data_IF_265977841024
#
_entry.id   IF_265977841024
#
_cell.length_a   1.000
_cell.length_b   1.000
_cell.length_c   1.000
_cell.angle_alpha   90.00
_cell.angle_beta   90.00
_cell.angle_gamma   90.00
#
_symmetry.space_group_name_H-M   'P 1'
#
loop_
_entity.id
_entity.type
_entity.pdbx_description
1 polymer ?
#
# COMPACT_ATOMS: atom_id res chain seq x y z
N UNK A 1 2.80 28.72 4.75
CA UNK A 1 3.04 28.03 6.16
C UNK A 1 2.61 26.64 5.93
N UNK A 2 3.24 25.32 6.04
CA UNK A 2 3.02 24.11 6.03
C UNK A 2 2.09 23.56 7.20
N UNK A 3 0.79 23.44 7.15
CA UNK A 3 0.06 23.15 8.34
C UNK A 3 0.89 21.98 9.24
N UNK A 4 1.58 21.35 9.71
CA UNK A 4 2.37 20.27 10.21
C UNK A 4 0.35 19.58 10.56
N UNK A 5 0.26 18.26 9.47
CA UNK A 5 -1.06 17.76 9.42
C UNK A 5 -0.97 16.73 11.12
N UNK A 6 -1.37 16.61 11.88
CA UNK A 6 -1.43 16.16 12.92
C UNK A 6 -1.67 14.68 12.92
N UNK A 7 -1.19 13.82 13.37
CA UNK A 7 -1.30 12.44 13.23
C UNK A 7 -2.42 11.56 13.72
N UNK A 8 -3.59 11.97 13.60
CA UNK A 8 -4.47 12.00 14.23
C UNK A 8 -5.86 11.38 13.27
N UNK A 9 -6.52 10.16 13.99
CA UNK A 9 -7.42 9.49 13.10
C UNK A 9 -6.99 8.46 11.89
N UNK A 10 -6.50 7.82 12.36
CA UNK A 10 -7.65 6.30 11.92
C UNK A 10 -8.44 5.68 13.06
N UNK A 11 -9.11 6.37 14.24
CA UNK A 11 -9.91 6.08 14.80
C UNK A 11 -11.23 6.56 13.57
N UNK A 12 -11.76 5.62 13.00
CA UNK A 12 -12.76 5.40 12.56
C UNK A 12 -13.36 4.51 12.97
N UNK A 13 -14.64 5.14 13.80
CA UNK A 13 -15.62 4.51 14.57
C UNK A 13 -16.51 3.59 14.16
N UNK A 14 -15.58 2.34 13.00
CA UNK A 14 -17.12 2.28 12.41
C UNK A 14 -17.60 1.17 12.72
N UNK A 15 -17.37 0.34 14.01
CA UNK A 15 -17.73 -0.55 14.41
C UNK A 15 -17.77 -1.03 16.00
N UNK A 16 -18.84 -1.32 16.49
CA UNK A 16 -19.13 -1.43 18.29
C UNK A 16 -18.15 -2.65 18.82
N UNK A 17 -17.08 -3.34 17.62
CA UNK A 17 -16.32 -4.24 17.95
C UNK A 17 -14.80 -3.78 17.63
N UNK A 18 -14.39 -3.26 18.20
CA UNK A 18 -12.04 -2.78 17.97
C UNK A 18 -11.94 -4.11 17.44
N UNK A 19 -11.31 -4.69 16.18
CA UNK A 19 -10.91 -5.89 15.85
C UNK A 19 -9.31 -5.46 16.23
N UNK A 20 -8.27 -5.67 16.95
CA UNK A 20 -6.90 -5.56 17.54
C UNK A 20 -6.07 -5.86 16.24
N UNK A 21 -5.54 -4.87 15.55
CA UNK A 21 -4.39 -5.02 14.44
C UNK A 21 -3.05 -4.70 15.36
N UNK A 22 -2.04 -5.42 14.93
CA UNK A 22 -1.25 -5.49 15.98
C UNK A 22 -0.30 -4.44 15.37
N UNK A 23 0.10 -3.09 15.84
CA UNK A 23 1.07 -2.22 15.30
C UNK A 23 2.22 -3.00 15.98
N UNK A 24 3.79 -2.69 15.28
CA UNK A 24 4.94 -2.92 16.10
C UNK A 24 6.04 -1.79 15.29
N UNK A 25 7.18 -1.34 16.04
CA UNK A 25 7.91 -1.12 15.59
C UNK A 25 9.76 -2.19 15.40
N UNK A 26 9.14 -3.57 16.25
CA UNK A 26 10.18 -4.67 15.60
C UNK A 26 10.24 -4.76 14.65
N UNK A 27 11.70 -4.28 14.36
CA UNK A 27 12.66 -5.20 13.04
C UNK A 27 13.03 -6.73 13.55
N UNK A 28 12.31 -7.54 12.34
CA UNK A 28 12.88 -9.08 12.59
C UNK A 28 14.21 -9.07 11.65
N UNK A 29 15.37 -9.69 12.35
CA UNK A 29 16.02 -9.71 11.03
C UNK A 29 16.03 -11.33 10.45
N UNK A 30 15.65 -11.09 9.79
CA UNK A 30 15.74 -11.99 8.46
C UNK A 30 17.04 -12.83 8.26
N UNK A 31 17.05 -13.84 8.35
CA UNK A 31 17.90 -14.97 8.34
C UNK A 31 18.29 -14.75 6.75
N UNK A 32 19.72 -14.33 6.77
CA UNK A 32 20.26 -14.27 5.09
C UNK A 32 19.53 -15.59 4.21
N UNK A 33 18.50 -15.58 3.49
CA UNK A 33 18.03 -16.48 2.70
C UNK A 33 17.30 -15.25 1.36
N UNK A 34 18.05 -16.56 0.58
CA UNK A 34 17.04 -15.50 -1.34
C UNK A 34 16.21 -15.93 -0.91
N UNK A 35 14.83 -15.61 -0.99
CA UNK A 35 13.66 -15.71 -1.26
C UNK A 35 13.08 -16.43 -2.47
N UNK A 36 12.60 -17.34 -2.73
CA UNK A 36 12.20 -17.87 -4.15
C UNK A 36 11.35 -16.71 -4.54
N UNK A 37 11.75 -16.87 -5.75
CA UNK A 37 10.73 -16.28 -6.61
C UNK A 37 9.62 -16.65 -6.72
N UNK A 38 9.45 -17.59 -5.99
CA UNK A 38 7.76 -17.98 -6.03
C UNK A 38 7.94 -18.67 -4.45
N UNK A 39 7.24 -17.87 -3.49
CA UNK A 39 7.55 -18.11 -2.27
C UNK A 39 6.08 -18.46 -2.24
N UNK A 40 5.58 -20.02 -2.23
CA UNK A 40 4.08 -20.34 -2.24
C UNK A 40 3.57 -20.21 -0.87
N UNK A 41 2.92 -18.79 -0.21
CA UNK A 41 2.62 -18.47 1.04
C UNK A 41 1.67 -19.76 1.31
N UNK A 42 1.01 -20.36 0.48
CA UNK A 42 -0.08 -21.47 1.14
C UNK A 42 0.62 -22.47 2.02
N UNK A 43 1.93 -23.04 1.97
CA UNK A 43 2.82 -23.62 2.81
C UNK A 43 3.58 -23.37 3.87
N UNK A 44 3.47 -22.18 4.53
CA UNK A 44 3.84 -20.78 5.55
C UNK A 44 2.95 -20.80 6.65
N UNK A 45 3.27 -21.07 7.48
CA UNK A 45 2.58 -20.35 8.44
C UNK A 45 3.19 -18.49 8.77
N UNK A 46 2.89 -17.96 8.04
CA UNK A 46 3.02 -16.58 7.57
C UNK A 46 1.56 -15.84 9.06
N UNK A 47 2.76 -14.69 10.01
CA UNK A 47 1.87 -14.01 10.80
C UNK A 47 1.48 -12.51 9.70
N UNK A 48 1.09 -11.95 9.53
CA UNK A 48 0.48 -10.73 9.22
C UNK A 48 0.74 -9.79 10.11
N UNK A 49 1.45 -8.86 10.21
CA UNK A 49 2.00 -7.62 11.17
C UNK A 49 2.19 -5.89 10.37
N UNK A 50 1.62 -5.04 11.36
CA UNK A 50 1.72 -3.90 10.90
C UNK A 50 3.15 -3.13 11.45
N UNK A 51 3.67 -2.36 10.38
CA UNK A 51 4.39 -1.38 10.88
C UNK A 51 4.02 -0.22 11.39
N UNK A 52 4.60 0.50 12.36
CA UNK A 52 3.63 2.19 12.95
C UNK A 52 3.81 2.57 11.50
N UNK A 53 5.02 2.88 10.70
CA UNK A 53 4.94 3.37 9.32
C UNK A 53 4.12 3.34 8.26
N UNK A 54 3.22 2.25 8.29
CA UNK A 54 2.02 2.06 7.81
C UNK A 54 0.97 3.12 7.98
N UNK A 55 0.73 3.75 8.96
CA UNK A 55 0.30 4.31 9.12
C UNK A 55 0.32 6.09 8.44
N UNK A 56 1.78 5.94 7.54
CA UNK A 56 2.10 7.17 7.30
C UNK A 56 1.31 7.48 5.83
N UNK A 57 0.67 8.43 5.33
CA UNK A 57 0.46 8.82 3.68
C UNK A 57 1.22 10.05 3.74
N UNK A 58 2.04 9.91 2.25
CA UNK A 58 3.03 10.78 1.86
C UNK A 58 2.72 11.28 0.64
N UNK A 59 2.66 12.53 0.31
CA UNK A 59 2.84 12.93 -1.43
C UNK A 59 4.00 13.10 -1.96
N UNK A 60 4.79 12.53 -2.39
CA UNK A 60 5.92 12.72 -3.37
C UNK A 60 6.22 12.90 -4.49
N UNK A 61 5.92 14.58 -5.05
CA UNK A 61 5.78 14.54 -6.08
C UNK A 61 7.09 14.57 -7.75
N UNK A 62 7.93 14.65 -6.61
CA UNK A 62 9.27 14.85 -7.55
C UNK A 62 9.50 12.82 -8.17
N UNK A 63 8.99 11.95 -7.19
CA UNK A 63 8.63 10.20 -7.29
C UNK A 63 7.44 10.48 -8.05
N UNK A 64 6.72 11.13 -8.31
CA UNK A 64 5.37 10.56 -8.95
C UNK A 64 4.46 9.92 -7.99
N UNK A 65 4.63 9.57 -7.01
CA UNK A 65 3.92 9.09 -5.62
C UNK A 65 3.03 9.52 -4.71
N UNK A 66 1.82 9.03 -4.51
CA UNK A 66 1.15 9.47 -3.20
C UNK A 66 0.32 8.25 -3.14
N UNK A 67 0.54 7.73 -1.81
CA UNK A 67 -0.88 7.52 -0.83
C UNK A 67 -2.01 8.01 -0.46
N UNK A 68 -1.99 9.19 -0.68
CA UNK A 68 -2.58 10.41 -0.19
C UNK A 68 -4.25 9.64 0.14
N UNK A 69 -5.01 9.88 1.26
CA UNK A 69 -6.36 9.43 1.71
C UNK A 69 -7.21 10.79 1.39
N UNK A 70 -8.43 10.26 1.06
CA UNK A 70 -9.33 11.56 1.29
C UNK A 70 -9.67 12.17 2.51
N UNK A 71 -9.88 13.56 2.44
CA UNK A 71 -9.79 14.48 3.68
C UNK A 71 -11.36 14.21 3.98
N UNK A 72 -11.89 13.96 3.71
CA UNK A 72 -13.40 13.29 3.57
C UNK A 72 -13.85 12.29 4.15
N UNK A 73 -12.49 11.56 4.49
CA UNK A 73 -12.87 9.94 4.59
C UNK A 73 -12.71 9.29 3.59
N UNK A 74 -12.10 8.03 3.19
CA UNK A 74 -12.01 6.83 2.21
C UNK A 74 -13.33 6.59 1.18
N UNK A 75 -13.24 6.42 0.22
CA UNK A 75 -14.35 6.13 -0.53
C UNK A 75 -14.85 4.40 0.15
N UNK A 76 -15.91 4.15 -0.14
CA UNK A 76 -16.87 3.14 0.01
C UNK A 76 -15.66 1.70 -0.08
N UNK A 77 -15.38 1.42 -1.63
CA UNK A 77 -14.49 0.52 -2.14
C UNK A 77 -13.43 0.56 -0.57
N UNK A 78 -12.34 1.85 -0.91
CA UNK A 78 -11.26 1.83 -0.45
C UNK A 78 -11.77 1.16 1.67
N UNK A 79 -13.04 2.01 1.80
CA UNK A 79 -13.27 1.69 3.54
C UNK A 79 -13.42 -0.02 3.68
N UNK A 80 -14.36 -0.73 2.59
CA UNK A 80 -14.59 -1.71 2.54
C UNK A 80 -13.23 -2.62 2.56
N UNK A 81 -11.88 -2.57 1.56
CA UNK A 81 -10.61 -3.12 1.41
C UNK A 81 -10.28 -3.12 2.96
N UNK A 82 -10.11 -1.70 3.56
CA UNK A 82 -9.64 -1.52 4.81
C UNK A 82 -9.88 -2.64 5.99
N UNK A 83 -11.63 -2.44 6.24
CA UNK A 83 -12.17 -3.94 6.90
C UNK A 83 -11.86 -5.12 6.79
N UNK A 84 -11.73 -5.17 5.37
CA UNK A 84 -11.44 -6.68 4.92
C UNK A 84 -10.24 -7.24 5.50
N UNK A 85 -9.00 -6.00 5.48
CA UNK A 85 -7.45 -6.45 6.14
C UNK A 85 -8.10 -6.01 7.21
N UNK A 86 -8.40 -5.31 8.26
CA UNK A 86 -8.76 -5.21 9.77
C UNK A 86 -9.06 -6.87 9.90
N UNK A 87 -10.24 -7.13 9.59
CA UNK A 87 -10.95 -8.47 9.58
C UNK A 87 -10.40 -9.76 10.12
N UNK A 88 -9.63 -10.04 8.60
CA UNK A 88 -8.94 -10.75 7.79
C UNK A 88 -7.22 -10.47 7.03
N UNK A 89 -6.26 -10.32 8.12
CA UNK A 89 -5.21 -9.64 7.74
C UNK A 89 -4.58 -10.86 6.58
N UNK A 90 -4.62 -11.99 7.12
CA UNK A 90 -4.36 -13.23 5.98
C UNK A 90 -4.59 -13.08 4.50
N UNK A 91 -5.72 -12.59 4.22
CA UNK A 91 -5.82 -12.22 2.66
C UNK A 91 -4.85 -11.24 1.63
N UNK A 92 -3.77 -10.66 2.82
CA UNK A 92 -2.79 -10.43 2.15
C UNK A 92 -1.76 -11.23 1.23
N UNK A 93 -1.71 -12.57 1.89
CA UNK A 93 -1.30 -13.53 1.55
C UNK A 93 -1.33 -13.98 0.36
N UNK A 94 -2.73 -14.03 -0.22
CA UNK A 94 -3.16 -14.70 -1.44
C UNK A 94 -2.77 -14.12 -2.83
N UNK A 95 -2.26 -12.83 -3.28
CA UNK A 95 -2.33 -11.97 -4.17
C UNK A 95 -0.90 -11.00 -4.05
N UNK A 96 -0.36 -12.02 -3.23
CA UNK A 96 1.46 -11.37 -2.91
C UNK A 96 2.24 -11.29 -3.65
N UNK A 97 2.91 -10.35 -4.60
CA UNK A 97 3.52 -10.55 -5.76
C UNK A 97 4.98 -9.80 -5.02
N UNK A 98 6.29 -10.21 -5.61
CA UNK A 98 7.32 -10.07 -5.44
C UNK A 98 7.98 -8.78 -5.79
N UNK A 99 8.15 -7.22 -5.45
CA UNK A 99 8.31 -6.17 -6.24
C UNK A 99 9.99 -6.31 -6.73
N UNK A 100 9.66 -6.48 -8.36
CA UNK A 100 11.13 -6.07 -8.91
C UNK A 100 11.97 -5.03 -8.97
N UNK A 101 13.10 -4.57 -7.88
CA UNK A 101 13.50 -3.40 -7.48
C UNK A 101 14.91 -4.05 -8.64
N UNK A 102 15.17 -3.51 -10.06
CA UNK A 102 15.98 -3.72 -10.98
C UNK A 102 16.78 -2.42 -10.84
N UNK A 103 17.85 -2.68 -11.63
CA UNK A 103 18.65 -1.47 -11.66
C UNK A 103 18.86 -0.86 -12.49
N UNK A 104 17.63 0.29 -12.13
CA UNK A 104 17.34 0.75 -13.21
C UNK A 104 16.52 2.03 -12.60
N UNK A 105 15.97 3.05 -13.57
CA UNK A 105 15.89 4.25 -13.16
C UNK A 105 13.90 3.94 -12.08
N UNK A 106 13.19 2.98 -12.70
CA UNK A 106 12.29 2.47 -11.94
C UNK A 106 11.83 1.83 -10.72
N UNK A 107 13.64 0.92 -10.59
CA UNK A 107 13.56 0.26 -9.31
C UNK A 107 14.26 1.53 -8.29
N UNK A 108 14.93 2.42 -9.07
CA UNK A 108 15.34 3.63 -7.95
C UNK A 108 14.31 4.48 -7.49
N UNK A 109 13.80 4.62 -8.19
CA UNK A 109 12.19 5.89 -7.88
C UNK A 109 11.48 4.37 -6.49
N UNK A 110 11.83 3.20 -7.30
CA UNK A 110 10.92 2.43 -5.65
C UNK A 110 11.58 2.46 -4.53
N UNK A 111 12.75 2.69 -4.47
CA UNK A 111 13.50 2.63 -3.34
C UNK A 111 13.43 4.06 -2.45
N UNK A 112 13.65 5.02 -3.60
CA UNK A 112 13.56 6.22 -3.16
C UNK A 112 12.15 6.95 -1.96
N UNK A 113 10.97 5.78 -2.94
CA UNK A 113 9.53 5.93 -1.95
C UNK A 113 9.79 4.82 -1.12
N UNK A 114 9.92 3.43 -0.25
CA UNK A 114 10.24 2.83 0.37
C UNK A 114 11.45 3.89 1.54
N UNK A 115 12.15 4.14 1.34
CA UNK A 115 13.10 5.46 2.39
C UNK A 115 12.27 6.33 2.79
N UNK A 116 11.20 6.34 2.61
CA UNK A 116 10.27 7.45 3.01
C UNK A 116 9.52 6.63 4.36
N UNK A 117 9.41 5.37 3.95
CA UNK A 117 8.97 4.69 5.08
C UNK A 117 9.86 3.70 6.34
N UNK A 118 11.32 3.80 5.68
CA UNK A 118 12.21 2.62 6.34
C UNK A 118 13.35 3.23 6.20
N UNK A 119 14.19 3.03 7.16
CA UNK A 119 15.28 3.32 7.10
C UNK A 119 16.27 2.57 5.98
N UNK A 120 17.14 3.38 4.73
CA UNK A 120 17.89 3.21 3.90
C UNK A 120 18.83 1.69 3.57
N UNK A 121 19.19 1.71 4.85
CA UNK A 121 19.94 0.54 5.00
C UNK A 121 19.18 -0.84 5.16
N UNK A 122 17.92 -0.84 5.76
CA UNK A 122 17.22 -1.60 5.70
C UNK A 122 16.45 -2.44 4.23
N UNK A 123 16.34 -0.97 3.84
CA UNK A 123 15.40 -1.35 2.31
C UNK A 123 16.32 -1.62 1.56
N UNK A 124 17.71 -1.44 1.48
CA UNK A 124 18.89 -1.52 0.15
C UNK A 124 19.32 -3.20 1.08
N UNK A 125 19.42 -3.75 2.15
CA UNK A 125 19.84 -5.10 2.31
C UNK A 125 18.05 -5.69 1.82
N UNK A 126 17.26 -5.59 1.92
CA UNK A 126 16.05 -6.88 2.05
C UNK A 126 15.10 -5.62 0.93
N UNK A 127 15.78 -5.69 -0.42
CA UNK A 127 15.71 -5.54 -1.37
C UNK A 127 14.59 -6.62 -2.37
N UNK A 128 15.03 -7.43 -2.49
CA UNK A 128 14.31 -8.73 -2.62
C UNK A 128 13.45 -9.82 -2.18
N UNK A 129 13.14 -8.83 -1.16
CA UNK A 129 12.17 -9.30 0.17
C UNK A 129 10.26 -8.37 0.34
N UNK A 130 11.06 -6.86 -0.44
CA UNK A 130 9.85 -6.42 -1.20
C UNK A 130 8.49 -7.47 -1.59
N UNK A 131 7.38 -7.00 -1.16
CA UNK A 131 5.83 -7.81 -1.73
C UNK A 131 4.69 -6.69 -2.12
N UNK A 132 3.85 -6.94 -3.28
CA UNK A 132 2.88 -6.31 -3.30
C UNK A 132 2.34 -7.21 -3.10
N UNK A 133 0.80 -6.85 -2.87
CA UNK A 133 -0.74 -7.30 -2.59
C UNK A 133 -1.69 -6.72 -2.71
N UNK A 134 -2.75 -6.54 -4.17
CA UNK A 134 -3.69 -6.32 -4.31
C UNK A 134 -4.87 -6.54 -3.03
N UNK A 135 -5.75 -6.22 -2.42
CA UNK A 135 -7.55 -6.31 -1.62
C UNK A 135 -7.92 -6.61 -3.03
N UNK A 136 -8.40 -7.33 -3.16
CA UNK A 136 -9.66 -7.44 -4.57
C UNK A 136 -10.78 -8.11 -3.54
N UNK A 137 -11.51 -6.88 -3.92
CA UNK A 137 -13.08 -7.53 -3.62
C UNK A 137 -14.05 -8.09 -4.79
N UNK A 138 -14.67 -8.79 -4.44
CA UNK A 138 -15.52 -9.48 -5.68
C UNK A 138 -16.35 -8.47 -6.95
N UNK A 139 -16.28 -7.76 -6.80
CA UNK A 139 -16.73 -6.51 -7.64
C UNK A 139 -16.35 -6.34 -9.14
N UNK A 140 -16.78 -6.88 -10.01
CA UNK A 140 -16.79 -7.41 -11.24
C UNK A 140 -15.99 -5.95 -11.59
N UNK A 141 -14.48 -5.58 -11.09
CA UNK A 141 -13.66 -4.60 -11.84
C UNK A 141 -13.46 -5.18 -13.72
N UNK A 142 -14.16 -4.44 -13.87
CA UNK A 142 -13.79 -4.06 -15.51
C UNK A 142 -13.31 -3.16 -16.27
N UNK A 143 -13.25 -2.37 -15.17
CA UNK A 143 -12.40 -0.94 -15.05
C UNK A 143 -10.99 -0.40 -14.74
N UNK A 144 -10.23 -0.82 -15.86
CA UNK A 144 -8.89 -0.56 -15.37
C UNK A 144 -8.42 0.82 -14.76
N UNK A 145 -9.50 1.86 -14.77
CA UNK A 145 -9.29 2.50 -14.35
C UNK A 145 -9.42 3.25 -12.52
N UNK A 146 -10.07 2.15 -12.29
CA UNK A 146 -10.55 1.89 -10.90
C UNK A 146 -9.69 1.61 -9.76
N UNK A 147 -8.84 2.60 -9.00
CA UNK A 147 -7.41 2.22 -8.20
C UNK A 147 -7.57 0.97 -7.51
N UNK A 148 -6.43 0.20 -7.62
CA UNK A 148 -6.97 -1.00 -6.74
C UNK A 148 -6.17 -1.00 -5.78
N UNK A 149 -6.46 -1.05 -4.53
CA UNK A 149 -6.21 -0.85 -3.13
C UNK A 149 -4.74 -1.99 -2.89
N UNK A 150 -4.04 -1.31 -2.26
CA UNK A 150 -2.89 -2.30 -2.73
C UNK A 150 -2.35 -1.61 -1.20
N UNK A 151 -1.52 -2.83 -1.06
CA UNK A 151 -0.47 -3.48 0.45
C UNK A 151 0.70 -3.46 -0.21
N UNK A 152 1.81 -2.98 0.50
CA UNK A 152 3.35 -3.56 0.33
C UNK A 152 4.01 -3.72 1.67
N UNK A 153 4.66 -5.12 1.31
CA UNK A 153 4.88 -5.37 2.60
C UNK A 153 6.22 -5.44 2.37
N UNK A 154 7.05 -6.45 3.66
CA UNK A 154 8.53 -6.98 3.42
C UNK A 154 8.33 -8.14 3.93
N UNK A 155 8.57 -9.03 3.30
CA UNK A 155 8.63 -10.60 4.08
C UNK A 155 9.92 -10.61 4.80
N UNK A 156 9.63 -11.30 5.69
CA UNK A 156 10.93 -11.22 7.38
C UNK A 156 10.72 -12.57 7.56
N UNK A 157 11.80 -12.84 8.34
CA UNK A 157 11.87 -14.44 8.91
C UNK A 157 12.61 -13.50 10.58
N UNK A 158 11.90 -14.30 11.41
CA UNK A 158 12.26 -14.16 12.80
C UNK A 158 13.08 -15.25 12.90
N UNK A 159 14.39 -15.33 13.08
CA UNK A 159 15.40 -16.50 13.93
C UNK A 159 14.98 -17.03 15.30
N UNK A 160 14.83 -18.44 15.08
CA UNK A 160 14.47 -19.33 16.54
C UNK A 160 15.34 -18.53 17.62
N UNK A 161 14.97 -18.19 18.35
CA UNK A 161 15.31 -17.69 19.99
C UNK A 161 15.89 -19.03 20.57
N UNK A 162 15.65 -20.23 20.64
CA UNK A 162 15.79 -21.43 21.35
C UNK A 162 15.28 -22.69 20.56
N UNK A 163 16.59 -23.54 20.66
CA UNK A 163 16.29 -25.09 19.94
C UNK A 163 15.21 -25.77 19.01
N UNK A 164 14.00 -25.80 20.68
CA UNK A 164 12.56 -25.62 19.98
C UNK A 164 11.65 -24.82 19.25
N UNK A 165 12.04 -23.52 19.21
CA UNK A 165 11.53 -22.73 18.85
C UNK A 165 11.23 -22.92 17.36
N UNK A 166 9.94 -23.29 16.33
CA UNK A 166 9.84 -22.90 15.14
C UNK A 166 10.55 -21.90 14.40
N UNK A 167 10.87 -21.63 13.35
CA UNK A 167 10.96 -20.39 12.76
C UNK A 167 9.54 -19.90 12.38
N UNK A 168 9.70 -18.70 12.88
CA UNK A 168 8.41 -17.66 12.32
C UNK A 168 8.77 -17.08 11.18
N UNK A 169 7.62 -16.96 10.54
CA UNK A 169 7.71 -16.10 8.93
C UNK A 169 6.75 -14.70 9.46
N UNK A 170 7.13 -13.67 8.83
CA UNK A 170 6.38 -12.01 8.82
C UNK A 170 6.48 -11.75 7.74
N UNK A 171 4.75 -11.39 7.36
CA UNK A 171 4.87 -10.06 6.27
C UNK A 171 4.15 -8.65 7.00
N UNK A 172 5.29 -7.98 7.51
CA UNK A 172 4.76 -6.81 7.51
C UNK A 172 4.90 -6.00 6.59
N UNK A 173 3.59 -5.44 7.16
CA UNK A 173 2.64 -3.77 6.48
C UNK A 173 3.84 -2.65 6.20
N UNK A 174 4.17 -1.76 4.91
CA UNK A 174 4.93 -1.24 5.32
C UNK A 174 3.81 -0.11 5.12
N UNK A 175 3.32 0.02 3.84
CA UNK A 175 2.51 1.14 3.36
C UNK A 175 1.46 0.31 2.56
N UNK A 176 0.10 1.46 2.82
CA UNK A 176 -0.66 1.65 2.17
C UNK A 176 -1.25 2.39 1.60
N UNK A 177 -1.47 1.86 0.14
CA UNK A 177 -1.84 2.51 -1.31
C UNK A 177 -3.48 2.15 -1.33
N UNK A 178 -4.05 2.99 -0.93
CA UNK A 178 -5.54 2.92 -1.45
C UNK A 178 -6.13 3.15 -2.78
N UNK A 179 -5.45 3.84 -3.47
CA UNK A 179 -5.38 4.58 -4.65
C UNK A 179 -4.91 4.16 -5.90
N UNK A 180 -3.41 3.31 -5.69
CA UNK A 180 -2.85 3.08 -6.88
C UNK A 180 -2.17 4.47 -8.02
N UNK A 181 -1.70 5.15 -6.55
CA UNK A 181 -0.98 6.37 -7.85
C UNK A 181 0.06 6.16 -7.86
N UNK A 182 0.42 5.52 -8.95
CA UNK A 182 1.58 5.67 -9.59
C UNK A 182 0.96 6.38 -10.99
N UNK A 183 1.25 7.99 -10.59
CA UNK A 183 0.92 8.40 -12.07
C UNK A 183 2.04 8.29 -12.88
N UNK A 184 1.09 8.20 -14.45
CA UNK A 184 2.32 8.16 -15.72
C UNK A 184 2.68 9.36 -15.09
N UNK A 185 4.17 9.04 -16.12
CA UNK A 185 5.57 9.66 -16.73
C UNK A 185 4.44 11.11 -17.54
N UNK A 186 3.51 11.20 -18.19
CA UNK A 186 3.28 11.81 -19.57
C UNK A 186 1.21 12.04 -19.81
N UNK A 187 1.10 12.01 -18.68
CA UNK A 187 -0.55 12.74 -18.60
C UNK A 187 -1.13 13.64 -19.27
N UNK A 188 -1.68 13.79 -19.98
CA UNK A 188 -1.69 15.44 -20.59
C UNK A 188 -3.07 15.61 -20.42
N UNK A 189 -3.54 16.85 -20.27
CA UNK A 189 -4.81 17.15 -20.66
C UNK A 189 -5.00 18.12 -21.50
N UNK A 190 -6.66 18.02 -21.74
CA UNK A 190 -6.60 19.28 -23.38
C UNK A 190 -6.79 20.61 -22.46
N UNK A 191 -5.69 21.49 -22.98
CA UNK A 191 -6.40 22.93 -22.19
C UNK A 191 -7.85 23.20 -22.65
N UNK A 192 -8.62 23.75 -22.09
CA UNK A 192 -9.92 24.11 -22.58
C UNK A 192 -10.12 25.53 -22.81
N UNK A 193 -9.55 26.28 -22.69
CA UNK A 193 -9.15 27.48 -23.66
C UNK A 193 -8.34 27.42 -24.48
N UNK A 194 -7.07 27.15 -25.38
CA UNK A 194 -6.76 26.94 -26.59
C UNK A 194 -6.45 26.15 -26.35
N UNK A 195 -7.33 24.93 -26.44
CA UNK A 195 -7.88 23.68 -27.07
C UNK A 195 -6.48 22.79 -27.28
N UNK A 196 -5.36 22.97 -27.02
CA UNK A 196 -3.63 22.03 -26.93
C UNK A 196 -3.73 21.42 -25.91
N UNK A 197 -3.13 20.32 -26.30
CA UNK A 197 -2.64 19.03 -25.45
C UNK A 197 -1.31 19.91 -24.41
N UNK A 198 -1.58 19.48 -23.09
CA UNK A 198 -0.76 20.60 -22.23
C UNK A 198 -0.60 19.06 -21.11
N UNK A 199 0.94 18.77 -21.22
CA UNK A 199 1.78 18.09 -20.41
C UNK A 199 1.48 18.71 -18.77
N UNK A 200 0.79 17.83 -18.00
CA UNK A 200 0.80 17.91 -16.56
C UNK A 200 2.03 17.97 -15.85
N UNK A 201 1.91 18.85 -15.07
CA UNK A 201 3.17 18.40 -13.95
C UNK A 201 2.61 17.52 -13.19
N UNK A 202 3.70 16.74 -12.52
CA UNK A 202 4.04 16.11 -11.57
C UNK A 202 1.96 15.79 -10.15
N UNK A 203 2.39 17.55 -10.05
CA UNK A 203 1.22 17.23 -8.94
C UNK A 203 -0.15 17.38 -9.44
N UNK A 204 -0.24 18.19 -10.75
CA UNK A 204 -1.72 18.58 -11.23
C UNK A 204 -1.99 17.09 -11.79
N UNK A 205 -0.93 15.63 -12.11
CA UNK A 205 -1.58 14.74 -12.60
C UNK A 205 -2.20 13.83 -11.62
N UNK A 206 -1.26 13.84 -10.16
CA UNK A 206 -2.17 13.20 -8.93
C UNK A 206 -2.83 13.75 -8.48
N UNK A 207 -3.41 15.29 -8.44
CA UNK A 207 -4.40 15.59 -8.05
C UNK A 207 -5.06 14.70 -8.88
N UNK A 208 -5.60 15.60 -10.66
CA UNK A 208 -6.28 14.66 -11.53
C UNK A 208 -6.75 13.40 -11.47
N UNK A 209 -5.04 12.32 -10.96
CA UNK A 209 -6.07 11.19 -10.83
C UNK A 209 -6.30 10.56 -9.57
N UNK A 210 -6.08 11.66 -8.54
CA UNK A 210 -7.00 11.37 -7.37
C UNK A 210 -8.41 11.95 -7.39
N UNK A 211 -8.51 13.32 -8.32
CA UNK A 211 -10.10 13.02 -8.65
C UNK A 211 -11.01 12.40 -9.22
N UNK A 212 -10.19 11.66 -10.13
CA UNK A 212 -11.22 10.77 -11.26
C UNK A 212 -11.49 9.55 -10.22
N UNK A 213 -10.13 8.90 -9.36
CA UNK A 213 -10.81 8.03 -8.36
C UNK A 213 -11.33 7.66 -7.53
N UNK A 214 -10.83 8.99 -6.46
CA UNK A 214 -12.00 9.19 -5.37
C UNK A 214 -13.15 9.30 -5.17
N UNK A 215 -14.14 9.58 -6.01
CA UNK A 215 -15.44 9.56 -6.42
C UNK A 215 -16.46 8.85 -7.63
N UNK A 216 -15.56 7.47 -7.50
CA UNK A 216 -16.28 6.43 -8.21
C UNK A 216 -17.19 5.35 -7.58
N UNK A 217 -17.77 6.10 -6.41
CA UNK A 217 -18.72 5.68 -5.66
C UNK A 217 -20.11 5.98 -5.27
N UNK A 218 -20.47 7.54 -6.37
CA UNK A 218 -21.80 7.53 -6.25
C UNK A 218 -23.18 6.87 -5.81
N UNK A 219 -22.58 5.76 -6.71
CA UNK A 219 -23.46 4.78 -7.16
C UNK A 219 -23.46 3.63 -6.32
N UNK A 220 -22.37 3.39 -4.71
CA UNK A 220 -22.40 2.38 -4.09
C UNK A 220 -22.91 2.41 -2.50
N UNK A 221 -24.15 2.29 -2.27
CA UNK A 221 -24.35 1.94 -0.65
C UNK A 221 -24.10 0.98 -0.61
N UNK A 222 -23.60 1.57 1.10
CA UNK A 222 -22.85 0.08 2.05
C UNK A 222 -24.53 -0.71 2.28
N UNK A 223 -25.46 -0.02 2.48
CA UNK A 223 -27.09 -0.71 1.91
C UNK A 223 -27.38 -1.67 1.33
N UNK A 224 -26.43 -1.68 0.22
CA UNK A 224 -26.65 -2.97 -0.95
C UNK A 224 -26.07 -3.97 -0.72
N UNK A 225 -25.31 -4.13 0.31
CA UNK A 225 -24.59 -5.56 0.66
C UNK A 225 -24.76 -5.88 1.81
N UNK A 226 -26.50 -6.59 1.70
CA UNK A 226 -26.65 -7.64 3.03
C UNK A 226 -26.20 -8.95 2.49
#
# INVERSE_FOLDING_TARGET
MLKNMRNEQFSVDVFGNKPKIKFQDKIFNSESYTPPNKIDFKDIKLEVVFKKCSKKFVNLPSLKFSNMKSELGGDSKTMLCFKKIINEPSIIQNNSTQINIKNNDQGKRIKDILYNFLDKTFVDFHESYFRKSSILDNFNILSPHEGRFRVICVYTIKPSSHKKERLKHYLEVVLLDPYHLFIPSKLCDKDEITGKNRLLTSVEAMNRTYEQVKDYNREFSLENIN
#
